data_IF_784048887809
#
_entry.id   IF_784048887809
#
_cell.length_a   1.000
_cell.length_b   1.000
_cell.length_c   1.000
_cell.angle_alpha   90.00
_cell.angle_beta   90.00
_cell.angle_gamma   90.00
#
_symmetry.space_group_name_H-M   'P 1'
#
loop_
_entity.id
_entity.type
_entity.pdbx_description
1 polymer ?
#
# COMPACT_ATOMS: atom_id res chain seq x y z
N UNK A 1 -8.22 -21.84 29.48
CA UNK A 1 -7.82 -21.90 30.35
C UNK A 1 -9.11 -22.26 31.78
N UNK A 2 -8.47 -23.28 32.55
CA UNK A 2 -9.05 -23.11 33.73
C UNK A 2 -8.72 -22.95 35.13
N UNK A 3 -9.78 -22.18 35.84
CA UNK A 3 -8.78 -21.56 36.99
C UNK A 3 -9.46 -21.98 37.94
N UNK A 4 -8.99 -23.46 38.69
CA UNK A 4 -9.50 -24.33 39.99
C UNK A 4 -9.15 -23.64 40.91
N UNK A 5 -10.59 -23.73 41.96
CA UNK A 5 -10.29 -22.91 43.27
C UNK A 5 -10.85 -24.28 44.78
N UNK A 6 -10.12 -24.39 45.52
CA UNK A 6 -10.15 -25.18 46.36
C UNK A 6 -9.87 -24.41 47.63
N UNK A 7 -10.91 -24.59 49.03
CA UNK A 7 -10.28 -24.31 49.89
C UNK A 7 -10.05 -25.39 51.16
N UNK A 8 -9.78 -25.12 52.11
CA UNK A 8 -9.24 -26.43 53.34
C UNK A 8 -9.76 -25.71 54.57
N UNK A 9 -10.49 -26.52 55.39
CA UNK A 9 -10.46 -26.26 56.75
C UNK A 9 -9.51 -27.38 57.50
N UNK A 10 -8.67 -26.44 58.43
CA UNK A 10 -7.57 -27.20 59.37
C UNK A 10 -8.89 -26.74 60.96
N UNK A 11 -8.97 -27.95 61.30
CA UNK A 11 -9.45 -27.83 62.98
C UNK A 11 -8.73 -28.80 64.06
N UNK A 12 -9.28 -28.87 64.81
CA UNK A 12 -8.88 -30.08 66.37
C UNK A 12 -9.87 -30.36 66.45
N UNK A 13 -10.13 -31.74 67.26
CA UNK A 13 -10.63 -32.30 67.86
C UNK A 13 -10.58 -32.87 69.00
N UNK A 14 -11.35 -32.69 70.37
CA UNK A 14 -10.81 -33.71 71.44
C UNK A 14 -11.11 -34.97 71.79
N UNK A 15 -10.35 -36.18 71.98
CA UNK A 15 -10.70 -37.37 71.61
C UNK A 15 -11.26 -37.49 73.68
N UNK A 16 -12.73 -38.22 73.92
CA UNK A 16 -12.82 -38.53 75.21
C UNK A 16 -11.53 -38.95 75.95
N UNK A 17 -10.68 -39.07 76.08
CA UNK A 17 -9.49 -39.27 76.88
C UNK A 17 -8.64 -38.01 77.15
N UNK A 18 -9.05 -36.78 76.59
CA UNK A 18 -8.57 -35.38 76.48
C UNK A 18 -7.44 -35.55 75.59
N UNK A 19 -7.27 -36.13 74.70
CA UNK A 19 -6.09 -36.38 73.66
C UNK A 19 -7.01 -34.94 72.24
N UNK A 20 -5.57 -34.18 71.74
CA UNK A 20 -6.41 -33.46 70.84
C UNK A 20 -5.64 -33.72 69.41
N UNK A 21 -6.64 -33.96 68.34
CA UNK A 21 -6.26 -34.33 67.25
C UNK A 21 -6.69 -33.63 66.33
N UNK A 22 -5.51 -33.13 65.28
CA UNK A 22 -5.61 -32.18 64.43
C UNK A 22 -6.27 -32.84 63.18
N UNK A 23 -7.04 -32.51 62.19
CA UNK A 23 -7.65 -32.82 61.03
C UNK A 23 -8.33 -31.52 60.16
N UNK A 24 -8.15 -32.03 59.27
CA UNK A 24 -8.35 -30.96 57.75
C UNK A 24 -9.37 -31.50 56.82
N UNK A 25 -10.18 -30.50 56.66
CA UNK A 25 -10.93 -31.04 55.61
C UNK A 25 -11.29 -29.96 54.49
N UNK A 26 -11.17 -30.77 52.88
CA UNK A 26 -10.89 -29.72 51.56
C UNK A 26 -12.39 -29.57 51.57
N UNK A 27 -12.81 -28.66 50.46
CA UNK A 27 -13.68 -28.16 49.78
C UNK A 27 -13.68 -29.32 48.80
N UNK A 28 -15.01 -29.21 48.11
CA UNK A 28 -14.95 -29.86 46.88
C UNK A 28 -14.48 -28.68 45.81
N UNK A 29 -13.74 -28.93 44.07
CA UNK A 29 -12.85 -28.22 43.94
C UNK A 29 -13.92 -27.59 43.48
N UNK A 30 -13.84 -25.98 42.88
CA UNK A 30 -14.88 -25.26 42.05
C UNK A 30 -13.87 -24.71 40.51
N UNK A 31 -14.79 -24.69 39.34
CA UNK A 31 -13.13 -24.15 38.14
C UNK A 31 -14.22 -22.92 37.29
N UNK A 32 -13.44 -22.28 37.34
CA UNK A 32 -13.57 -21.02 36.63
C UNK A 32 -12.96 -21.22 35.26
N UNK A 33 -13.88 -21.30 33.98
CA UNK A 33 -13.13 -21.28 32.66
C UNK A 33 -12.92 -19.91 31.86
N UNK A 34 -12.06 -19.68 31.73
CA UNK A 34 -11.33 -18.35 31.19
C UNK A 34 -11.25 -18.12 29.84
N UNK A 35 -12.17 -17.50 29.46
CA UNK A 35 -12.74 -17.41 27.29
C UNK A 35 -11.77 -16.50 27.33
N UNK A 36 -10.84 -16.69 26.21
CA UNK A 36 -9.96 -15.83 25.43
C UNK A 36 -10.72 -15.44 23.54
N UNK A 37 -10.60 -13.85 23.44
CA UNK A 37 -11.34 -14.04 22.09
C UNK A 37 -9.89 -13.85 21.31
N UNK A 38 -9.42 -14.11 20.66
CA UNK A 38 -8.11 -14.16 19.58
C UNK A 38 -8.77 -14.08 17.78
N UNK A 39 -8.46 -13.02 17.36
CA UNK A 39 -8.39 -13.20 16.19
C UNK A 39 -7.38 -12.42 15.13
N UNK A 40 -6.36 -13.25 14.98
CA UNK A 40 -5.44 -12.90 14.12
C UNK A 40 -5.90 -12.51 12.88
N UNK A 41 -5.25 -11.67 11.79
CA UNK A 41 -6.04 -11.19 10.83
C UNK A 41 -4.57 -10.30 10.24
N UNK A 42 -3.81 -11.37 9.50
CA UNK A 42 -2.62 -10.86 8.66
C UNK A 42 -3.07 -10.38 7.09
N UNK A 43 -3.03 -9.07 6.63
CA UNK A 43 -2.81 -8.63 5.04
C UNK A 43 -1.78 -8.34 4.22
N UNK A 44 -1.54 -8.91 3.13
CA UNK A 44 -0.27 -9.04 2.22
C UNK A 44 -0.52 -8.54 1.23
N UNK A 45 0.14 -8.33 0.05
CA UNK A 45 0.25 -7.72 -0.89
C UNK A 45 1.29 -8.75 -1.55
N UNK A 46 0.65 -9.38 -2.80
CA UNK A 46 1.68 -9.26 -4.22
C UNK A 46 2.93 -8.85 -4.29
N UNK A 47 3.48 -7.80 -4.55
CA UNK A 47 4.09 -6.88 -5.04
C UNK A 47 4.42 -5.76 -3.49
N UNK A 48 5.72 -5.46 -3.76
CA UNK A 48 6.05 -3.94 -3.14
C UNK A 48 6.00 -2.87 -3.59
N UNK A 49 6.18 -3.00 -5.28
CA UNK A 49 6.21 -1.90 -5.94
C UNK A 49 5.08 -1.85 -7.45
N UNK A 50 4.87 -0.77 -7.51
CA UNK A 50 3.94 -1.15 -8.84
C UNK A 50 3.97 0.40 -10.00
N UNK A 51 3.99 -0.21 -11.25
CA UNK A 51 4.28 1.12 -12.10
C UNK A 51 2.03 1.89 -12.18
N UNK A 52 2.48 2.60 -12.90
CA UNK A 52 0.82 3.85 -12.78
C UNK A 52 0.58 2.84 -13.67
N UNK A 53 -0.94 2.75 -12.78
CA UNK A 53 -2.07 1.68 -13.31
C UNK A 53 -1.32 0.09 -13.72
N UNK A 54 -0.69 -0.41 -12.69
CA UNK A 54 -0.08 -1.68 -12.11
C UNK A 54 -1.24 -2.34 -11.53
N UNK A 55 -1.36 -3.33 -11.63
CA UNK A 55 -2.20 -4.10 -10.56
C UNK A 55 -1.45 -5.05 -9.35
N UNK A 56 -2.04 -5.25 -8.04
CA UNK A 56 -1.26 -6.00 -7.51
C UNK A 56 -2.44 -6.76 -6.76
N UNK A 57 -2.39 -7.75 -6.18
CA UNK A 57 -3.49 -9.21 -5.30
C UNK A 57 -2.95 -8.70 -3.89
N UNK A 58 -3.90 -8.14 -3.01
CA UNK A 58 -3.93 -8.33 -1.72
C UNK A 58 -5.00 -9.26 -0.98
N UNK A 59 -4.40 -9.72 0.46
CA UNK A 59 -5.15 -10.68 0.49
C UNK A 59 -4.93 -10.60 2.23
N UNK A 60 -5.85 -10.98 2.48
CA UNK A 60 -6.27 -11.21 4.08
C UNK A 60 -6.41 -12.29 4.70
N UNK A 61 -6.08 -12.97 5.55
CA UNK A 61 -5.91 -14.26 6.41
C UNK A 61 -6.73 -13.88 7.72
N UNK A 62 -8.06 -14.23 8.44
CA UNK A 62 -8.86 -14.34 9.18
C UNK A 62 -9.01 -15.75 10.06
N UNK A 63 -8.04 -15.89 11.03
CA UNK A 63 -8.25 -16.65 11.78
C UNK A 63 -9.06 -16.69 13.52
N UNK A 64 -10.07 -17.55 13.50
CA UNK A 64 -10.72 -17.82 15.07
C UNK A 64 -9.91 -18.23 15.41
N UNK A 65 -9.33 -17.67 16.69
CA UNK A 65 -8.35 -19.23 17.95
C UNK A 65 -8.62 -18.14 18.85
N UNK A 66 -10.42 -18.46 19.36
CA UNK A 66 -10.91 -18.28 20.10
C UNK A 66 -12.23 -19.53 20.43
N UNK A 67 -12.52 -19.45 21.43
CA UNK A 67 -13.10 -20.65 21.79
C UNK A 67 -14.93 -21.15 21.37
N UNK A 68 -14.94 -19.92 20.66
CA UNK A 68 -16.47 -19.61 20.50
C UNK A 68 -16.25 -19.08 19.28
N UNK A 69 -17.58 -19.05 17.94
CA UNK A 69 -17.79 -19.01 17.20
C UNK A 69 -17.97 -17.42 16.81
N UNK A 70 -17.14 -17.03 15.77
CA UNK A 70 -17.86 -15.43 15.27
C UNK A 70 -18.64 -15.34 14.35
N UNK A 71 -19.80 -14.48 14.70
CA UNK A 71 -20.49 -14.13 13.63
C UNK A 71 -20.89 -12.44 13.35
N UNK A 72 -21.85 -12.03 12.34
CA UNK A 72 -22.02 -11.20 11.99
C UNK A 72 -20.50 -10.29 11.37
N UNK A 73 -20.12 -11.34 10.78
CA UNK A 73 -18.34 -10.87 10.32
C UNK A 73 -18.86 -9.59 9.22
N UNK A 74 -18.23 -8.39 9.41
CA UNK A 74 -18.13 -7.55 8.40
C UNK A 74 -17.18 -7.27 8.42
N UNK A 75 -16.57 -7.60 6.72
CA UNK A 75 -15.11 -6.95 6.21
C UNK A 75 -14.97 -5.82 5.29
N UNK A 76 -14.06 -5.15 5.50
CA UNK A 76 -14.36 -3.52 5.20
C UNK A 76 -12.67 -3.18 4.88
N UNK A 77 -12.21 -3.06 3.68
CA UNK A 77 -11.13 -2.37 3.61
C UNK A 77 -10.91 -0.81 2.80
N UNK A 78 -10.36 0.52 3.21
CA UNK A 78 -10.84 1.52 2.81
C UNK A 78 -9.30 1.73 2.24
N UNK A 79 -9.32 1.88 0.85
CA UNK A 79 -8.18 2.57 -0.34
C UNK A 79 -7.58 3.66 0.09
N UNK A 80 -6.54 3.28 0.23
CA UNK A 80 -5.65 4.74 0.43
C UNK A 80 -5.61 5.85 -1.49
N UNK A 81 -5.74 7.09 -0.52
CA UNK A 81 -5.52 7.55 -1.80
C UNK A 81 -3.81 6.98 -2.90
N UNK A 82 -4.16 6.77 -4.20
CA UNK A 82 -3.00 6.66 -4.73
C UNK A 82 -3.55 5.04 -5.46
N UNK A 83 -4.31 4.42 -4.72
CA UNK A 83 -4.44 2.91 -5.89
C UNK A 83 -6.76 2.88 -5.34
N UNK A 84 -6.67 2.30 -6.78
CA UNK A 84 -7.94 1.83 -6.53
C UNK A 84 -8.55 0.37 -6.84
N UNK A 85 -9.74 0.22 -5.72
CA UNK A 85 -10.04 -1.67 -5.81
C UNK A 85 -10.37 -1.81 -7.43
N UNK A 86 -10.03 -2.78 -7.81
CA UNK A 86 -10.55 -3.94 -9.03
C UNK A 86 -11.98 -4.19 -8.85
N UNK A 87 -13.23 -3.54 -9.57
CA UNK A 87 -14.66 -4.37 -9.04
C UNK A 87 -14.74 -6.05 -9.59
N UNK A 88 -15.44 -6.61 -9.08
CA UNK A 88 -15.67 -8.14 -9.63
C UNK A 88 -14.32 -8.71 -9.56
N UNK A 89 -13.30 -8.52 -8.83
CA UNK A 89 -11.45 -9.25 -8.37
C UNK A 89 -12.10 -9.89 -7.07
N UNK A 90 -12.81 -9.77 -6.57
CA UNK A 90 -12.88 -10.23 -5.05
C UNK A 90 -13.06 -11.90 -4.25
N UNK A 91 -12.11 -12.34 -4.45
CA UNK A 91 -12.56 -13.75 -3.70
C UNK A 91 -12.66 -14.02 -2.20
N UNK A 92 -13.63 -15.27 -1.92
CA UNK A 92 -13.29 -15.72 -0.30
C UNK A 92 -12.87 -17.02 -0.54
N UNK A 93 -12.12 -17.52 0.25
CA UNK A 93 -11.27 -18.97 0.12
C UNK A 93 -11.27 -19.76 -1.51
N UNK A 94 -10.79 -18.58 -2.22
CA UNK A 94 -10.92 -18.60 -4.14
C UNK A 94 -11.63 -19.04 -4.89
N UNK A 95 -12.90 -18.36 -4.00
CA UNK A 95 -14.29 -18.86 -5.05
C UNK A 95 -14.39 -17.14 -5.06
N UNK A 96 -14.67 -17.35 -6.54
CA UNK A 96 -14.98 -15.31 -6.87
C UNK A 96 -16.37 -15.17 -6.44
N UNK A 97 -16.79 -13.61 -6.18
CA UNK A 97 -17.11 -12.92 -4.94
C UNK A 97 -17.33 -11.44 -5.78
N UNK A 98 -18.31 -11.51 -7.53
CA UNK A 98 -18.32 -10.71 -8.57
C UNK A 98 -18.55 -9.26 -7.92
N UNK A 99 -20.02 -9.35 -6.64
CA UNK A 99 -20.45 -8.34 -5.98
C UNK A 99 -19.95 -7.61 -4.92
N UNK A 100 -18.82 -8.34 -4.38
CA UNK A 100 -18.57 -7.83 -3.17
C UNK A 100 -17.53 -6.45 -3.21
N UNK A 101 -17.73 -5.82 -3.10
CA UNK A 101 -16.67 -4.17 -2.55
C UNK A 101 -16.48 -4.01 -1.45
N UNK A 102 -14.72 -4.07 -0.54
CA UNK A 102 -14.22 -4.04 -0.35
C UNK A 102 -14.25 -2.35 0.39
N UNK A 103 -14.07 -1.57 -0.21
CA UNK A 103 -14.25 -0.30 -0.16
C UNK A 103 -15.41 0.00 0.65
N UNK A 104 -16.66 -0.68 0.37
CA UNK A 104 -18.58 -0.35 1.12
C UNK A 104 -18.43 -1.23 2.43
N UNK A 105 -17.65 -2.48 1.90
CA UNK A 105 -17.81 -3.68 3.04
C UNK A 105 -18.58 -5.04 2.60
N UNK A 106 -18.56 -5.42 3.08
CA UNK A 106 -19.45 -6.75 2.87
C UNK A 106 -19.54 -8.17 4.47
N UNK A 107 -20.82 -8.92 3.95
CA UNK A 107 -20.36 -9.58 5.12
C UNK A 107 -20.20 -10.62 4.64
N UNK A 108 -19.08 -11.36 5.91
CA UNK A 108 -18.52 -12.95 5.64
C UNK A 108 -19.50 -14.03 6.15
N UNK A 109 -19.53 -15.35 6.09
CA UNK A 109 -19.93 -16.27 6.98
C UNK A 109 -19.45 -16.65 8.09
N UNK A 110 -20.29 -17.12 9.27
CA UNK A 110 -19.54 -17.18 10.68
C UNK A 110 -18.81 -18.33 10.11
N UNK A 111 -17.65 -18.08 11.63
CA UNK A 111 -16.78 -18.47 11.92
C UNK A 111 -16.23 -19.32 12.82
N UNK A 112 -16.19 -20.68 12.50
CA UNK A 112 -16.72 -21.89 14.05
C UNK A 112 -15.18 -21.56 14.93
N UNK A 113 -14.70 -22.15 15.98
CA UNK A 113 -13.56 -21.85 16.51
C UNK A 113 -12.41 -22.59 16.12
N UNK A 114 -11.39 -22.51 15.48
CA UNK A 114 -10.04 -22.82 14.77
C UNK A 114 -10.13 -22.57 13.20
N UNK A 115 -11.17 -22.43 12.67
CA UNK A 115 -11.14 -22.31 11.06
C UNK A 115 -10.91 -20.78 10.68
N UNK A 116 -10.57 -20.59 9.86
CA UNK A 116 -10.01 -19.47 8.94
C UNK A 116 -10.70 -19.27 7.68
N UNK A 117 -10.32 -17.80 6.86
CA UNK A 117 -11.04 -17.48 5.81
C UNK A 117 -10.43 -16.39 5.21
N UNK A 118 -10.01 -16.44 4.48
CA UNK A 118 -9.30 -15.59 2.83
C UNK A 118 -9.94 -14.87 2.74
N UNK A 119 -9.99 -13.42 2.31
CA UNK A 119 -10.54 -12.74 1.35
C UNK A 119 -9.22 -12.28 0.83
N UNK A 120 -9.21 -12.11 -0.56
CA UNK A 120 -8.21 -11.58 -1.81
C UNK A 120 -9.15 -10.51 -2.80
N UNK A 121 -8.27 -10.07 -3.12
CA UNK A 121 -8.85 -9.04 -4.31
C UNK A 121 -7.73 -8.09 -4.77
N UNK A 122 -7.77 -7.25 -6.00
CA UNK A 122 -6.95 -6.80 -6.72
C UNK A 122 -6.69 -5.01 -6.68
N UNK A 123 -6.08 -4.52 -6.30
CA UNK A 123 -5.84 -3.10 -6.36
C UNK A 123 -5.17 -2.74 -7.70
N UNK A 124 -5.27 -1.43 -8.43
CA UNK A 124 -5.04 -0.74 -9.50
C UNK A 124 -4.16 0.45 -8.68
N UNK A 125 -3.05 0.78 -8.98
CA UNK A 125 -2.45 2.27 -9.07
C UNK A 125 -2.88 3.31 -9.66
N UNK A 126 -3.19 4.28 -9.32
CA UNK A 126 -3.76 5.23 -10.18
C UNK A 126 -2.73 5.68 -11.19
N UNK A 127 -3.06 5.98 -12.33
CA UNK A 127 -2.45 6.75 -13.33
C UNK A 127 -3.28 7.66 -14.49
N UNK A 128 -2.71 9.04 -14.21
CA UNK A 128 -1.16 9.61 -13.35
C UNK A 128 -1.56 8.95 -11.81
N UNK A 129 -0.18 8.60 -11.26
CA UNK A 129 0.17 8.68 -9.51
C UNK A 129 -0.35 9.69 -9.02
N UNK A 130 -1.06 9.73 -8.22
CA UNK A 130 -1.35 10.78 -6.65
C UNK A 130 -1.00 10.86 -5.89
N UNK A 131 -0.52 9.07 -5.31
CA UNK A 131 0.03 8.97 -3.66
C UNK A 131 1.52 7.86 -3.96
N UNK A 132 2.45 7.98 -3.12
CA UNK A 132 3.27 7.24 -2.88
C UNK A 132 4.18 7.05 -1.81
N UNK A 133 4.25 6.19 -0.63
CA UNK A 133 3.70 4.94 -0.76
C UNK A 133 2.14 5.07 -0.70
N UNK A 134 1.78 3.66 -1.33
CA UNK A 134 0.08 3.64 -0.91
C UNK A 134 0.19 2.88 0.55
N UNK A 135 0.35 3.08 1.45
CA UNK A 135 -0.45 2.57 2.49
C UNK A 135 -1.85 2.01 3.22
N UNK A 136 -1.84 0.53 3.26
CA UNK A 136 -3.40 0.32 3.49
C UNK A 136 -4.00 -0.82 4.29
N UNK A 137 -4.98 -0.86 5.31
CA UNK A 137 -5.24 -1.95 6.13
C UNK A 137 -6.96 -2.16 5.68
N UNK A 138 -7.20 -3.31 6.15
CA UNK A 138 -8.50 -3.61 6.26
C UNK A 138 -8.92 -3.91 7.72
N UNK A 139 -10.34 -3.42 7.78
CA UNK A 139 -10.99 -3.61 9.11
C UNK A 139 -12.08 -4.42 9.20
N UNK A 140 -12.03 -5.40 10.43
CA UNK A 140 -13.00 -6.45 10.49
C UNK A 140 -13.60 -6.41 11.69
N UNK A 141 -14.99 -6.20 11.74
CA UNK A 141 -16.20 -6.09 12.57
C UNK A 141 -17.17 -7.22 12.71
N UNK A 142 -16.72 -8.13 14.02
CA UNK A 142 -17.60 -9.43 13.85
C UNK A 142 -17.78 -9.19 15.93
N UNK A 143 -18.87 -10.40 15.75
CA UNK A 143 -19.54 -10.66 17.49
C UNK A 143 -19.45 -11.34 17.72
N UNK A 144 -18.94 -11.94 18.69
CA UNK A 144 -19.16 -13.35 19.62
C UNK A 144 -20.15 -13.22 20.52
N UNK A 145 -20.86 -14.38 20.90
CA UNK A 145 -21.31 -15.09 22.47
C UNK A 145 -20.58 -14.94 23.49
N UNK A 146 -20.76 -13.81 24.45
CA UNK A 146 -19.60 -14.06 26.09
C UNK A 146 -21.16 -14.83 26.75
N UNK A 147 -21.13 -16.03 27.40
CA UNK A 147 -22.27 -16.59 28.19
C UNK A 147 -22.45 -15.53 29.41
N UNK A 148 -21.29 -14.56 29.78
CA UNK A 148 -21.86 -13.96 31.02
C UNK A 148 -21.93 -12.55 30.38
N UNK A 149 -22.11 -11.76 29.20
CA UNK A 149 -22.55 -10.20 28.51
C UNK A 149 -23.45 -10.58 27.48
N UNK A 150 -23.45 -11.62 26.65
CA UNK A 150 -24.20 -12.24 25.86
C UNK A 150 -23.83 -11.44 24.98
N UNK A 151 -24.02 -10.96 23.32
CA UNK A 151 -23.11 -10.43 22.39
C UNK A 151 -22.43 -9.38 22.40
N UNK A 152 -21.35 -9.53 22.09
CA UNK A 152 -19.86 -8.51 22.43
C UNK A 152 -19.59 -7.92 20.91
N UNK A 153 -19.32 -6.82 20.84
CA UNK A 153 -19.02 -7.10 19.23
C UNK A 153 -17.57 -6.04 19.49
N UNK A 154 -16.85 -6.68 18.21
CA UNK A 154 -15.68 -6.16 17.93
C UNK A 154 -15.26 -5.45 16.49
N UNK A 155 -14.59 -4.06 16.38
CA UNK A 155 -13.93 -3.90 15.58
C UNK A 155 -12.40 -3.67 15.33
N UNK A 156 -11.83 -4.05 14.64
CA UNK A 156 -10.40 -4.43 14.40
C UNK A 156 -9.67 -4.23 13.23
N UNK A 157 -8.58 -4.09 13.42
CA UNK A 157 -7.73 -3.78 12.13
C UNK A 157 -6.43 -4.94 11.78
N UNK A 158 -6.36 -5.00 10.80
CA UNK A 158 -5.26 -5.94 10.08
C UNK A 158 -3.89 -4.98 10.35
N UNK A 159 -2.46 -5.52 10.49
CA UNK A 159 -1.23 -4.91 10.29
C UNK A 159 -1.66 -3.89 8.69
N UNK A 160 -0.72 -2.94 8.54
CA UNK A 160 -0.64 -2.21 7.55
C UNK A 160 0.16 -2.79 6.04
N UNK A 161 -0.38 -2.39 5.04
CA UNK A 161 0.41 -2.86 3.98
C UNK A 161 1.15 -1.71 3.24
N UNK A 162 2.09 -1.35 2.44
CA UNK A 162 3.14 -0.62 1.65
C UNK A 162 3.20 -0.92 0.75
N UNK A 163 3.00 -0.27 -0.32
CA UNK A 163 3.38 -0.58 -1.86
C UNK A 163 3.65 0.92 -2.37
N UNK A 164 5.39 1.02 -2.80
CA UNK A 164 5.95 2.05 -3.77
C UNK A 164 4.97 1.92 -5.31
N UNK A 165 4.87 3.43 -5.37
CA UNK A 165 4.08 3.33 -6.81
C UNK A 165 5.46 4.06 -7.65
N UNK A 166 5.54 3.68 -8.45
CA UNK A 166 6.77 3.97 -9.44
C UNK A 166 6.50 4.62 -10.81
N UNK A 167 6.44 6.15 -10.86
CA UNK A 167 6.40 7.34 -11.90
C UNK A 167 7.52 6.91 -13.14
N UNK A 168 7.56 6.86 -14.52
CA UNK A 168 8.80 7.02 -15.06
C UNK A 168 8.46 7.98 -16.18
N UNK A 169 7.49 9.20 -15.62
CA UNK A 169 7.59 10.12 -15.95
C UNK A 169 8.56 11.46 -16.50
N UNK A 170 8.79 11.43 -17.61
CA UNK A 170 9.38 12.67 -18.08
C UNK A 170 8.85 13.84 -18.67
N UNK A 171 8.96 15.20 -18.48
CA UNK A 171 8.37 16.43 -19.55
C UNK A 171 9.17 16.64 -20.21
N UNK A 172 9.17 17.39 -21.68
CA UNK A 172 9.96 18.32 -22.21
C UNK A 172 8.88 19.04 -22.84
N UNK A 173 9.47 20.34 -22.45
CA UNK A 173 8.38 21.71 -23.08
C UNK A 173 9.49 22.45 -23.96
N UNK A 174 9.40 22.63 -25.44
CA UNK A 174 10.18 23.76 -26.03
C UNK A 174 9.49 24.80 -26.56
N UNK A 175 10.11 25.67 -26.35
CA UNK A 175 9.76 27.12 -26.88
C UNK A 175 11.20 27.40 -28.26
N UNK A 176 10.66 28.87 -28.94
CA UNK A 176 11.38 29.54 -29.40
C UNK A 176 10.97 31.16 -29.48
N UNK A 177 12.27 31.56 -29.42
CA UNK A 177 12.49 33.19 -28.93
C UNK A 177 11.67 34.36 -29.99
N UNK A 178 10.85 34.18 -31.24
CA UNK A 178 9.89 34.96 -32.33
C UNK A 178 9.06 34.12 -32.67
N UNK A 179 8.20 34.75 -32.92
CA UNK A 179 6.74 33.84 -33.74
C UNK A 179 6.50 34.65 -34.98
N UNK A 180 7.34 35.50 -35.84
CA UNK A 180 7.98 35.50 -36.74
C UNK A 180 9.38 35.97 -37.04
N UNK A 181 9.74 35.28 -38.21
CA UNK A 181 11.66 35.43 -38.52
C UNK A 181 11.38 36.07 -40.06
N UNK A 182 12.61 36.75 -40.45
CA UNK A 182 12.96 36.81 -42.06
C UNK A 182 13.63 35.91 -42.12
N UNK A 183 14.42 35.99 -43.99
CA UNK A 183 15.79 35.37 -44.01
C UNK A 183 16.29 35.52 -43.56
N UNK A 184 17.74 35.16 -43.18
CA UNK A 184 18.81 35.44 -42.07
C UNK A 184 18.76 36.23 -41.10
N UNK A 185 17.30 35.89 -40.26
CA UNK A 185 17.58 36.05 -38.63
C UNK A 185 17.95 34.86 -37.79
N UNK A 186 18.56 34.74 -36.94
CA UNK A 186 18.68 33.95 -36.09
C UNK A 186 17.34 33.50 -34.96
N UNK A 187 16.94 32.46 -34.92
CA UNK A 187 15.73 31.84 -34.06
C UNK A 187 16.40 30.49 -32.72
N UNK A 188 16.10 31.64 -31.75
CA UNK A 188 16.73 30.48 -30.51
C UNK A 188 15.66 30.03 -30.12
N UNK A 189 15.99 28.35 -29.56
CA UNK A 189 15.40 27.24 -29.07
C UNK A 189 15.67 27.07 -28.37
N UNK A 190 14.77 26.74 -27.15
CA UNK A 190 15.39 26.63 -25.66
C UNK A 190 13.92 25.34 -25.40
N UNK A 191 14.43 24.10 -24.91
CA UNK A 191 14.04 22.50 -24.18
C UNK A 191 14.36 22.48 -23.02
N UNK A 192 13.35 22.56 -22.44
CA UNK A 192 13.02 22.16 -20.81
C UNK A 192 12.77 20.92 -20.53
N UNK A 193 13.89 19.95 -19.95
CA UNK A 193 13.20 18.54 -19.97
C UNK A 193 13.20 18.67 -18.38
N UNK A 194 12.48 17.84 -18.00
CA UNK A 194 12.15 17.83 -16.15
C UNK A 194 12.15 16.26 -15.88
N UNK A 195 12.61 16.05 -15.31
CA UNK A 195 12.15 14.81 -14.36
C UNK A 195 10.96 14.76 -13.53
N UNK A 196 9.43 14.14 -13.68
CA UNK A 196 8.35 14.44 -12.54
C UNK A 196 7.91 13.32 -12.66
N UNK A 197 8.75 12.67 -12.61
CA UNK A 197 8.67 10.31 -12.01
C UNK A 197 9.47 10.56 -10.77
N UNK A 198 9.35 9.55 -10.11
CA UNK A 198 9.66 8.67 -8.72
C UNK A 198 11.31 8.54 -9.29
N UNK A 199 12.20 8.12 -9.86
CA UNK A 199 13.44 7.35 -10.25
C UNK A 199 13.83 8.22 -11.44
N UNK A 200 15.30 8.72 -10.60
CA UNK A 200 16.38 9.20 -11.60
C UNK A 200 16.40 8.72 -13.12
N UNK A 201 16.47 9.16 -13.97
CA UNK A 201 16.78 9.42 -15.59
C UNK A 201 18.19 8.75 -15.61
N UNK A 202 18.91 8.36 -16.44
CA UNK A 202 19.98 8.19 -16.84
C UNK A 202 20.21 7.84 -18.20
N UNK A 203 21.37 7.98 -18.43
CA UNK A 203 21.51 7.52 -20.55
C UNK A 203 20.84 8.37 -21.17
N UNK A 204 20.18 9.93 -20.69
CA UNK A 204 19.23 10.57 -21.60
C UNK A 204 20.08 11.33 -22.80
N UNK A 205 19.56 11.03 -23.93
CA UNK A 205 19.82 11.58 -25.21
C UNK A 205 19.04 12.63 -25.38
N UNK A 206 19.25 13.73 -26.12
CA UNK A 206 18.36 14.84 -26.93
C UNK A 206 18.70 14.98 -28.36
N UNK A 207 17.79 14.73 -28.52
CA UNK A 207 17.89 15.28 -30.78
C UNK A 207 16.96 16.13 -30.97
N UNK A 208 17.20 16.62 -31.60
CA UNK A 208 16.23 17.54 -31.85
C UNK A 208 16.10 17.90 -33.83
N UNK A 209 15.31 17.39 -34.84
CA UNK A 209 15.72 17.61 -35.83
C UNK A 209 15.24 19.38 -36.44
N UNK A 210 16.24 19.74 -37.14
CA UNK A 210 16.30 21.05 -37.88
C UNK A 210 15.56 20.96 -38.36
N UNK A 211 14.30 22.10 -38.45
CA UNK A 211 13.65 22.70 -39.46
C UNK A 211 13.76 22.73 -40.54
N UNK A 212 12.79 22.27 -41.59
CA UNK A 212 13.23 22.91 -42.91
C UNK A 212 12.85 24.18 -43.17
N UNK A 213 13.88 25.12 -44.62
CA UNK A 213 13.98 26.29 -44.32
C UNK A 213 14.64 26.93 -43.35
N UNK A 214 15.39 26.27 -42.40
CA UNK A 214 16.51 27.03 -41.55
C UNK A 214 17.57 25.78 -41.55
N UNK A 215 18.69 26.52 -41.23
CA UNK A 215 20.42 25.77 -41.11
C UNK A 215 20.88 26.14 -39.70
N UNK A 216 21.02 24.81 -39.15
CA UNK A 216 21.97 24.78 -37.44
C UNK A 216 22.97 25.96 -37.50
N UNK A 217 23.22 26.81 -36.14
CA UNK A 217 23.93 27.68 -36.18
C UNK A 217 25.26 26.59 -35.27
N UNK A 218 26.66 26.03 -35.81
CA UNK A 218 27.53 25.01 -35.15
C UNK A 218 28.01 25.98 -33.85
N UNK A 219 28.44 25.72 -33.19
CA UNK A 219 28.77 25.93 -31.32
C UNK A 219 27.98 26.77 -30.66
N UNK A 220 26.31 26.38 -31.09
CA UNK A 220 25.46 27.55 -30.29
C UNK A 220 24.88 26.47 -29.26
N UNK A 221 25.05 25.38 -29.30
CA UNK A 221 24.50 24.51 -27.98
C UNK A 221 24.99 24.59 -26.69
N UNK A 222 24.11 25.14 -25.57
CA UNK A 222 24.37 24.78 -24.16
C UNK A 222 23.41 24.25 -23.81
N UNK A 223 23.91 23.71 -22.58
CA UNK A 223 23.07 22.96 -21.17
C UNK A 223 23.52 23.22 -20.64
N UNK A 224 22.32 24.23 -19.62
CA UNK A 224 22.15 24.51 -18.08
C UNK A 224 23.30 26.07 -18.37
N UNK A 225 22.75 26.94 -19.46
CA UNK A 225 23.81 27.90 -19.69
C UNK A 225 25.25 27.86 -19.97
N UNK A 226 26.03 26.29 -19.80
CA UNK A 226 27.24 25.68 -20.37
C UNK A 226 27.27 25.87 -21.92
N UNK A 227 28.32 26.27 -22.40
CA UNK A 227 28.69 25.99 -24.15
C UNK A 227 29.18 24.77 -24.31
N UNK A 228 28.71 24.14 -25.58
CA UNK A 228 29.07 23.01 -25.64
C UNK A 228 29.35 22.99 -27.71
N UNK A 229 30.63 23.41 -27.85
CA UNK A 229 30.38 23.85 -29.37
C UNK A 229 30.76 22.67 -29.76
N UNK A 230 30.78 21.62 -29.56
CA UNK A 230 30.89 20.47 -30.85
C UNK A 230 29.63 19.50 -30.45
N UNK A 231 28.64 19.96 -29.90
CA UNK A 231 27.62 19.39 -29.92
C UNK A 231 26.23 19.65 -31.28
N UNK A 232 25.71 19.00 -31.58
CA UNK A 232 24.56 18.92 -32.59
C UNK A 232 23.41 18.53 -32.24
N UNK A 233 22.38 19.21 -32.41
CA UNK A 233 20.77 18.62 -32.34
C UNK A 233 20.40 17.47 -33.02
N UNK A 234 20.60 17.75 -34.50
CA UNK A 234 20.46 16.91 -35.54
C UNK A 234 20.59 15.44 -35.55
N UNK A 235 22.07 15.33 -34.89
CA UNK A 235 22.82 14.40 -34.98
C UNK A 235 22.27 13.31 -33.47
N UNK A 236 22.33 14.27 -32.10
CA UNK A 236 22.10 14.10 -31.00
C UNK A 236 22.98 14.09 -30.05
N UNK A 237 23.40 14.14 -28.56
CA UNK A 237 23.72 14.23 -27.41
C UNK A 237 23.70 13.98 -26.51
N UNK A 238 24.55 13.91 -25.55
CA UNK A 238 24.05 13.07 -24.24
C UNK A 238 23.75 13.77 -23.31
N UNK A 239 22.85 13.92 -22.38
CA UNK A 239 22.34 14.52 -21.49
C UNK A 239 22.86 14.31 -20.07
N UNK A 240 23.04 15.13 -18.41
CA UNK A 240 23.81 14.85 -17.46
C UNK A 240 22.43 14.16 -17.26
N UNK A 241 22.45 12.97 -16.03
CA UNK A 241 21.38 12.08 -15.53
C UNK A 241 20.89 13.54 -14.89
N UNK A 242 19.06 12.91 -14.76
CA UNK A 242 18.34 13.51 -14.30
C UNK A 242 17.95 13.50 -12.61
N UNK A 243 17.83 13.61 -11.43
CA UNK A 243 17.79 13.32 -10.32
C UNK A 243 15.75 13.86 -10.22
N UNK A 244 15.25 12.95 -9.40
CA UNK A 244 13.86 13.56 -9.52
C UNK A 244 13.30 14.75 -8.85
N UNK A 245 12.26 15.75 -9.91
CA UNK A 245 12.06 16.70 -9.43
C UNK A 245 13.20 18.03 -10.30
N UNK A 246 14.13 17.39 -10.34
CA UNK A 246 15.34 17.90 -11.37
C UNK A 246 14.89 18.85 -13.05
N UNK A 247 14.94 19.38 -13.59
CA UNK A 247 15.29 19.87 -15.09
C UNK A 247 16.61 19.71 -15.91
N UNK A 248 16.89 19.64 -16.81
CA UNK A 248 17.99 20.31 -17.94
C UNK A 248 16.98 21.59 -18.58
N UNK A 249 17.81 22.42 -19.01
CA UNK A 249 17.69 23.01 -20.17
C UNK A 249 18.85 23.07 -21.29
N UNK A 250 18.12 22.89 -22.58
CA UNK A 250 18.60 22.95 -23.86
C UNK A 250 18.58 23.82 -24.52
N UNK A 251 19.52 24.45 -25.28
CA UNK A 251 19.27 25.50 -25.80
C UNK A 251 20.37 25.41 -26.91
N UNK A 252 19.80 26.26 -28.45
CA UNK A 252 20.57 26.27 -29.95
C UNK A 252 19.97 26.88 -30.53
N UNK A 253 20.79 27.43 -31.97
CA UNK A 253 20.65 28.56 -32.75
C UNK A 253 20.21 27.99 -34.13
N UNK A 254 19.46 28.38 -34.86
CA UNK A 254 19.31 28.19 -36.10
C UNK A 254 19.27 29.65 -36.90
N UNK A 255 19.58 29.42 -38.24
CA UNK A 255 19.22 30.65 -39.26
C UNK A 255 18.92 30.20 -40.14
N UNK A 256 17.43 31.20 -40.45
CA UNK A 256 16.68 31.22 -41.60
C UNK A 256 17.17 31.33 -42.53
N UNK A 257 16.95 30.46 -43.72
CA UNK A 257 17.39 30.61 -44.72
C UNK A 257 17.06 31.11 -46.01
#
# INVERSE_FOLDING_TARGET
MIIPNQSNIAFNYVLPDGQTVAANLDSNIVNTEVLTYSVPKVKSGDKTFLQEGETSKHSVVITNNSQTQLFNLVFKDAMSNGATYVPGSVEVNGVSQPTYDPVAGFALPALNAGQATTVAYTVQANNPMTQTPVTDFATLNYTVNDPNRGNVNFSENTNTVSVQIISNRLTNVKSVDKAYAVKGDNLHYTSIITNTGTLEKTDLVFSDPIPAGTTFVPGSVKINNVAYPTYNPQTGFDLPDLAVGNAVTVEFDVTVN
#
